data_IF_187891352935
#
_entry.id   IF_187891352935
#
_cell.length_a   1.000
_cell.length_b   1.000
_cell.length_c   1.000
_cell.angle_alpha   90.00
_cell.angle_beta   90.00
_cell.angle_gamma   90.00
#
_symmetry.space_group_name_H-M   'P 1'
#
loop_
_entity.id
_entity.type
_entity.pdbx_description
1 polymer ?
#
# COMPACT_ATOMS: atom_id res chain seq x y z
N UNK A 1 -27.60 -2.52 21.92
CA UNK A 1 -27.84 -3.77 20.37
C UNK A 1 -27.80 -3.08 19.28
N UNK A 2 -28.42 -2.58 19.01
CA UNK A 2 -28.73 -1.55 17.53
C UNK A 2 -27.72 -0.83 17.59
N UNK A 3 -27.16 -0.54 18.37
CA UNK A 3 -26.23 0.64 18.63
C UNK A 3 -24.62 0.35 17.84
N UNK A 4 -24.79 -1.50 17.85
CA UNK A 4 -23.68 -1.71 17.11
C UNK A 4 -23.46 -1.48 15.76
N UNK A 5 -24.65 -2.02 15.36
CA UNK A 5 -24.98 -1.86 13.59
C UNK A 5 -24.25 -0.53 13.02
N UNK A 6 -24.92 0.53 14.04
CA UNK A 6 -24.80 1.49 13.42
C UNK A 6 -22.93 1.93 13.61
N UNK A 7 -22.54 1.78 14.56
CA UNK A 7 -21.46 1.44 14.48
C UNK A 7 -20.71 1.12 13.72
N UNK A 8 -20.72 0.03 13.48
CA UNK A 8 -20.33 -0.82 12.08
C UNK A 8 -20.46 0.52 11.09
N UNK A 9 -21.74 0.87 10.78
CA UNK A 9 -22.02 1.51 9.62
C UNK A 9 -21.00 2.61 9.17
N UNK A 10 -21.16 3.54 10.69
CA UNK A 10 -20.52 4.48 11.12
C UNK A 10 -18.83 4.11 10.31
N UNK A 11 -18.42 2.93 11.09
CA UNK A 11 -17.12 2.54 10.55
C UNK A 11 -16.73 2.15 9.34
N UNK A 12 -17.49 1.97 9.04
CA UNK A 12 -17.38 1.52 6.84
C UNK A 12 -17.47 3.01 6.31
N UNK A 13 -17.66 4.01 6.59
CA UNK A 13 -17.87 5.14 5.78
C UNK A 13 -16.59 5.81 6.43
N UNK A 14 -16.09 5.75 7.85
CA UNK A 14 -15.34 6.50 7.86
C UNK A 14 -13.81 5.88 7.56
N UNK A 15 -14.22 4.44 7.63
CA UNK A 15 -12.97 3.81 7.03
C UNK A 15 -12.07 4.17 5.42
N UNK A 16 -12.76 4.95 4.55
CA UNK A 16 -12.22 5.22 3.38
C UNK A 16 -11.96 6.90 3.81
N UNK A 17 -11.77 7.58 4.01
CA UNK A 17 -10.96 8.29 4.76
C UNK A 17 -10.05 8.61 5.56
N UNK A 18 -10.13 7.49 6.39
CA UNK A 18 -8.91 7.08 7.87
C UNK A 18 -7.78 5.65 7.16
N UNK A 19 -8.09 5.53 5.77
CA UNK A 19 -7.05 4.29 5.20
C UNK A 19 -5.88 4.94 5.14
N UNK A 20 -4.71 4.46 6.02
CA UNK A 20 -3.37 4.63 5.80
C UNK A 20 -3.24 4.60 3.98
N UNK A 21 -2.28 6.00 3.61
CA UNK A 21 -1.65 5.59 2.12
C UNK A 21 -1.04 5.16 2.19
N UNK A 22 -0.89 4.47 1.20
CA UNK A 22 0.69 3.72 0.66
C UNK A 22 0.96 4.12 -0.72
N UNK A 23 2.36 4.01 -1.68
CA UNK A 23 2.91 4.38 -2.43
C UNK A 23 3.48 3.23 -2.79
N UNK A 24 3.54 2.98 -4.13
CA UNK A 24 4.29 1.73 -4.62
C UNK A 24 5.26 2.48 -5.72
N UNK A 25 6.34 2.25 -5.79
CA UNK A 25 7.86 2.93 -6.85
C UNK A 25 8.34 1.72 -7.69
N UNK A 26 8.53 1.72 -8.40
CA UNK A 26 9.12 0.76 -9.56
C UNK A 26 8.29 0.14 -9.90
N UNK A 27 8.58 -1.62 -10.40
CA UNK A 27 8.14 -2.60 -11.05
C UNK A 27 8.03 -3.61 -10.06
N UNK A 28 6.83 -4.11 -9.43
CA UNK A 28 6.62 -5.17 -8.82
C UNK A 28 7.22 -6.41 -9.85
N UNK A 29 7.70 -7.44 -9.06
CA UNK A 29 7.84 -9.02 -9.24
C UNK A 29 6.84 -9.69 -10.11
N UNK A 30 5.57 -9.37 -9.73
CA UNK A 30 4.44 -10.12 -9.69
C UNK A 30 3.68 -9.75 -10.40
N UNK A 31 3.50 -8.41 -10.62
CA UNK A 31 1.99 -7.30 -11.10
C UNK A 31 2.80 -6.65 -12.15
N UNK A 32 1.83 -6.57 -13.41
CA UNK A 32 2.09 -5.19 -14.55
C UNK A 32 1.42 -4.03 -14.28
N UNK A 33 2.20 -3.12 -14.14
CA UNK A 33 1.09 -1.61 -14.16
C UNK A 33 0.53 -1.21 -12.98
N UNK A 34 -0.78 -1.21 -12.68
CA UNK A 34 -1.25 -0.57 -11.46
C UNK A 34 -1.85 -2.42 -10.81
N UNK A 35 -1.63 -3.07 -11.79
CA UNK A 35 -2.31 -4.42 -10.78
C UNK A 35 -1.67 -4.19 -9.47
N UNK A 36 -0.76 -4.00 -9.17
CA UNK A 36 -0.03 -4.26 -7.52
C UNK A 36 -0.90 -3.63 -6.47
N UNK A 37 -1.14 -2.43 -7.31
CA UNK A 37 -2.24 -1.12 -6.27
C UNK A 37 -3.48 -1.79 -6.26
N UNK A 38 -3.86 -2.25 -7.32
CA UNK A 38 -5.48 -2.86 -6.75
C UNK A 38 -5.15 -4.23 -5.86
N UNK A 39 -4.00 -5.15 -5.85
CA UNK A 39 -3.80 -6.17 -5.14
C UNK A 39 -3.65 -5.80 -3.79
N UNK A 40 -3.33 -4.96 -3.56
CA UNK A 40 -2.34 -4.05 -2.69
C UNK A 40 -4.17 -3.67 -1.45
N UNK A 41 -5.31 -3.23 -2.25
CA UNK A 41 -6.35 -2.79 -1.71
C UNK A 41 -7.51 -3.68 -1.61
N UNK A 42 -7.33 -4.60 -2.72
CA UNK A 42 -7.81 -5.75 -2.21
C UNK A 42 -7.77 -6.59 -1.22
N UNK A 43 -6.35 -6.90 -0.40
CA UNK A 43 -6.36 -7.42 0.31
C UNK A 43 -5.81 -6.45 1.86
N UNK A 44 -5.43 -5.47 1.49
CA UNK A 44 -5.05 -4.88 2.70
C UNK A 44 -6.54 -3.50 3.19
N UNK A 45 -6.36 -2.85 4.08
CA UNK A 45 -7.20 -1.53 4.08
C UNK A 45 -6.19 -0.53 3.87
N UNK A 46 -5.27 -0.50 3.27
CA UNK A 46 -4.52 0.50 2.26
C UNK A 46 -5.18 1.18 1.48
N UNK A 47 -4.78 2.31 1.36
CA UNK A 47 -5.44 3.21 -0.05
C UNK A 47 -4.27 3.65 -0.49
N UNK A 48 -4.01 3.19 -1.89
CA UNK A 48 -2.81 3.29 -2.59
C UNK A 48 -2.97 4.73 -3.86
N UNK A 49 -2.15 5.72 -3.53
CA UNK A 49 -1.40 6.78 -4.67
C UNK A 49 -0.34 6.52 -5.70
N UNK A 50 -0.42 7.54 -6.20
CA UNK A 50 1.00 7.83 -7.33
C UNK A 50 2.04 8.92 -6.40
N UNK A 51 1.44 9.56 -5.74
CA UNK A 51 2.69 10.63 -5.42
C UNK A 51 2.80 10.55 -3.66
N UNK A 52 3.58 10.50 -3.31
CA UNK A 52 3.77 11.42 -1.87
C UNK A 52 3.39 12.46 -1.00
N UNK A 53 3.07 11.95 -0.41
CA UNK A 53 2.86 13.19 0.71
C UNK A 53 2.84 13.33 2.14
N UNK A 54 3.00 14.22 2.79
CA UNK A 54 3.20 14.24 4.32
C UNK A 54 1.90 13.08 4.81
N UNK A 55 0.99 12.60 4.26
CA UNK A 55 0.38 11.69 5.06
C UNK A 55 0.39 10.71 4.16
N UNK A 56 1.13 9.71 3.28
CA UNK A 56 1.94 8.68 2.73
C UNK A 56 2.35 7.57 4.24
N UNK A 57 1.96 6.79 4.43
CA UNK A 57 1.91 5.64 5.53
C UNK A 57 3.40 5.05 5.34
N UNK A 58 3.36 4.75 3.62
CA UNK A 58 4.56 3.78 3.69
C UNK A 58 4.98 3.83 1.92
N UNK A 59 6.18 4.08 1.37
CA UNK A 59 6.86 3.64 0.27
C UNK A 59 7.08 2.28 0.04
N UNK A 60 6.40 1.61 -1.02
CA UNK A 60 6.71 0.33 -1.09
C UNK A 60 7.73 0.38 -2.30
N UNK A 61 9.48 -0.31 -2.40
CA UNK A 61 9.38 -0.25 -3.72
C UNK A 61 9.58 -1.69 -4.14
N UNK A 62 9.54 -1.74 -5.72
CA UNK A 62 9.97 -2.51 -6.53
C UNK A 62 10.87 -2.78 -7.06
N UNK A 63 11.47 -3.00 -7.91
CA UNK A 63 12.46 -2.98 -9.34
C UNK A 63 12.52 -1.99 -9.86
N UNK A 64 13.90 -1.38 -9.67
CA UNK A 64 14.56 0.18 -9.73
C UNK A 64 13.50 1.34 -9.63
N UNK A 65 12.84 1.54 -8.49
CA UNK A 65 12.50 2.51 -7.73
C UNK A 65 12.93 3.72 -8.23
N UNK A 66 11.86 4.82 -8.39
CA UNK A 66 12.28 6.05 -8.70
C UNK A 66 13.11 6.50 -7.81
N UNK A 67 14.13 7.34 -8.26
CA UNK A 67 15.31 8.27 -6.90
C UNK A 67 14.47 9.47 -6.21
N UNK A 68 13.91 10.18 -7.14
CA UNK A 68 13.10 10.79 -6.61
C UNK A 68 12.26 10.64 -5.51
N UNK A 69 11.33 9.64 -5.57
CA UNK A 69 10.45 9.34 -5.00
C UNK A 69 11.51 8.86 -3.19
N UNK A 70 12.53 7.83 -3.80
CA UNK A 70 13.16 7.65 -2.23
C UNK A 70 13.79 8.66 -1.69
N UNK A 71 13.82 9.91 -2.08
CA UNK A 71 14.51 11.14 -1.59
C UNK A 71 13.26 11.55 -0.74
N UNK A 72 12.04 11.97 -1.61
CA UNK A 72 11.21 12.69 -0.90
C UNK A 72 10.65 11.95 0.13
N UNK A 73 10.62 10.43 0.03
CA UNK A 73 10.23 9.99 1.56
C UNK A 73 11.14 9.74 2.78
N UNK A 74 12.92 9.93 2.34
CA UNK A 74 13.64 10.41 3.01
C UNK A 74 13.62 11.46 3.88
N UNK A 75 12.97 12.42 3.15
CA UNK A 75 12.95 14.21 3.80
C UNK A 75 11.58 14.05 4.30
N UNK A 76 10.12 13.27 4.10
CA UNK A 76 8.93 13.45 4.72
C UNK A 76 9.42 12.14 5.83
N UNK A 77 10.60 11.41 6.58
CA UNK A 77 10.62 10.62 7.09
C UNK A 77 9.43 9.54 7.08
N UNK A 78 8.94 9.32 5.98
CA UNK A 78 8.25 8.05 5.27
C UNK A 78 9.43 6.70 5.27
N UNK A 79 8.63 5.95 6.00
CA UNK A 79 9.07 4.44 6.01
C UNK A 79 9.30 3.99 4.74
N UNK A 80 10.36 3.27 3.81
CA UNK A 80 10.50 2.88 2.95
C UNK A 80 10.64 1.15 3.12
N UNK A 81 10.24 0.41 1.83
CA UNK A 81 10.31 -1.14 2.28
C UNK A 81 10.04 -1.48 1.10
N UNK A 82 10.72 -2.59 0.86
CA UNK A 82 10.71 -3.69 -0.39
C UNK A 82 9.74 -4.20 -0.55
N UNK A 83 8.67 -5.08 -1.99
CA UNK A 83 7.75 -5.12 -1.72
C UNK A 83 7.96 -6.83 -1.03
N UNK A 84 9.05 -7.19 -1.42
CA UNK A 84 9.47 -8.82 -0.81
C UNK A 84 8.90 -8.71 0.88
N UNK A 85 9.45 -7.39 1.38
CA UNK A 85 9.46 -7.47 2.82
C UNK A 85 7.87 -6.67 3.20
N UNK A 86 7.38 -6.50 2.40
CA UNK A 86 5.93 -6.02 2.54
C UNK A 86 4.79 -7.27 2.49
N UNK A 87 5.05 -8.39 1.72
CA UNK A 87 3.91 -8.69 1.29
C UNK A 87 4.21 -10.16 2.60
N UNK A 88 5.64 -9.63 2.76
CA UNK A 88 5.81 -10.78 4.24
C UNK A 88 5.16 -10.49 5.43
N UNK A 89 5.13 -9.13 5.52
CA UNK A 89 4.87 -8.48 6.63
C UNK A 89 3.19 -8.20 6.69
N UNK A 90 2.59 -8.15 5.65
CA UNK A 90 1.16 -8.43 6.01
C UNK A 90 0.47 -9.61 5.81
N UNK A 91 1.33 -11.02 5.74
CA UNK A 91 0.74 -11.69 5.08
C UNK A 91 0.37 -12.43 3.87
N UNK A 92 0.30 -11.41 2.92
CA UNK A 92 0.11 -11.29 1.49
C UNK A 92 1.13 -12.72 0.57
N UNK A 93 2.18 -13.54 0.61
CA UNK A 93 3.00 -14.15 0.73
C UNK A 93 2.55 -15.02 -0.27
N UNK A 94 1.28 -15.73 0.66
CA UNK A 94 0.81 -17.11 -0.13
C UNK A 94 -0.41 -16.67 -0.90
N UNK A 95 -0.72 -15.70 -1.54
CA UNK A 95 -1.48 -14.69 -2.15
C UNK A 95 -1.27 -14.43 -3.12
N UNK A 96 0.43 -14.32 -3.62
CA UNK A 96 0.79 -13.69 -5.01
C UNK A 96 0.82 -14.50 -6.02
N UNK A 97 0.46 -14.39 -7.46
CA UNK A 97 1.02 -15.19 -8.27
C UNK A 97 2.15 -15.51 -8.64
N UNK A 98 2.77 -16.26 -9.71
CA UNK A 98 3.92 -16.49 -9.27
C UNK A 98 4.41 -15.47 -10.46
N UNK A 99 5.78 -15.13 -10.15
CA UNK A 99 6.62 -13.98 -10.47
C UNK A 99 7.00 -14.00 -11.87
N UNK A 100 6.87 -13.01 -12.54
CA UNK A 100 6.99 -12.70 -13.75
C UNK A 100 8.00 -12.68 -14.99
N UNK A 101 9.39 -13.16 -13.86
CA UNK A 101 10.34 -12.78 -14.87
C UNK A 101 11.07 -14.60 -14.15
#
# INVERSE_FOLDING_TARGET
MMDVAKIVKRRILESDSDKQVVVFSGKSKYFEGDAVEKFIEKNTDFKTTHALSDKTFLLITGTKPGPNKLEDAKKRSITVMGEDAFWEKYGLTDKLPEPKA
#
